data_IF_147969647627
#
_entry.id   IF_147969647627
#
_cell.length_a   1.000
_cell.length_b   1.000
_cell.length_c   1.000
_cell.angle_alpha   90.00
_cell.angle_beta   90.00
_cell.angle_gamma   90.00
#
_symmetry.space_group_name_H-M   'P 1'
#
loop_
_entity.id
_entity.type
_entity.pdbx_description
1 polymer ?
#
# COMPACT_ATOMS: atom_id res chain seq x y z
N UNK A 1 16.28 14.20 21.06
CA UNK A 1 15.58 14.61 22.10
C UNK A 1 13.81 14.10 21.88
N UNK A 2 13.52 13.27 22.67
CA UNK A 2 12.12 12.64 22.83
C UNK A 2 11.13 13.84 23.18
N UNK A 3 10.19 14.38 22.12
CA UNK A 3 9.14 15.00 22.07
C UNK A 3 8.10 14.14 22.22
N UNK A 4 7.46 14.40 23.14
CA UNK A 4 6.03 13.52 23.42
C UNK A 4 4.39 14.35 23.42
N UNK A 5 5.08 15.75 23.75
CA UNK A 5 3.44 16.63 23.93
C UNK A 5 3.84 17.67 22.93
N UNK A 6 2.89 18.73 22.34
CA UNK A 6 2.95 19.92 21.53
C UNK A 6 3.77 21.29 22.33
N UNK A 7 3.59 21.27 23.83
CA UNK A 7 3.68 21.84 24.52
C UNK A 7 5.89 21.61 24.44
N UNK A 8 6.17 20.67 24.78
CA UNK A 8 7.68 20.60 24.61
C UNK A 8 8.24 20.73 22.75
N UNK A 9 7.59 20.22 22.14
CA UNK A 9 7.80 20.66 20.55
C UNK A 9 8.13 22.49 20.54
N UNK A 10 7.01 23.11 20.76
CA UNK A 10 7.26 24.35 21.27
C UNK A 10 8.19 24.56 21.44
N UNK A 11 8.34 24.44 23.01
CA UNK A 11 9.72 24.97 23.47
C UNK A 11 11.10 24.45 22.84
N UNK A 12 10.94 23.48 22.77
CA UNK A 12 12.44 23.11 21.70
C UNK A 12 12.65 23.92 20.44
N UNK A 13 11.42 24.16 20.04
CA UNK A 13 11.82 25.04 18.62
C UNK A 13 12.05 26.62 19.13
N UNK A 14 11.86 27.27 20.02
CA UNK A 14 11.67 28.46 20.70
C UNK A 14 13.32 28.55 21.09
N UNK A 15 13.77 27.32 21.77
CA UNK A 15 15.47 27.20 22.16
C UNK A 15 15.72 27.50 20.83
N UNK A 16 15.52 26.83 19.95
CA UNK A 16 16.56 26.60 18.64
C UNK A 16 16.37 27.85 17.59
N UNK A 17 15.56 28.94 17.49
CA UNK A 17 15.15 29.99 17.18
C UNK A 17 15.70 31.13 17.75
N UNK A 18 16.15 31.48 19.05
CA UNK A 18 16.54 32.18 19.93
C UNK A 18 15.78 33.12 20.64
N UNK A 19 15.90 33.83 21.08
CA UNK A 19 15.26 34.82 22.19
C UNK A 19 14.21 36.06 21.48
N UNK A 20 14.41 36.79 20.14
CA UNK A 20 14.34 37.56 19.21
C UNK A 20 13.35 37.28 18.70
N UNK A 21 12.31 35.72 18.30
CA UNK A 21 11.44 35.31 17.71
C UNK A 21 10.70 34.63 17.87
N UNK A 22 9.13 35.24 18.04
CA UNK A 22 8.33 35.23 18.93
C UNK A 22 7.23 33.88 18.04
N UNK A 23 7.50 32.85 18.46
CA UNK A 23 6.92 31.78 18.12
C UNK A 23 5.21 32.00 18.29
N UNK A 24 4.50 32.28 17.50
CA UNK A 24 2.69 32.12 17.75
C UNK A 24 2.24 30.64 17.49
N UNK A 25 2.52 30.00 16.37
CA UNK A 25 2.12 28.65 16.19
C UNK A 25 3.23 27.71 15.69
N UNK A 26 2.99 26.60 16.19
CA UNK A 26 3.66 25.54 15.35
C UNK A 26 3.25 24.20 15.06
N UNK A 27 3.08 24.32 13.45
CA UNK A 27 2.02 23.32 12.70
C UNK A 27 3.09 21.89 12.25
N UNK A 28 2.69 21.30 12.67
CA UNK A 28 3.62 19.91 12.55
C UNK A 28 3.46 19.87 10.70
N UNK A 29 4.35 18.98 10.04
CA UNK A 29 4.44 19.15 8.45
C UNK A 29 3.34 17.86 8.52
N UNK A 30 2.27 18.27 7.57
CA UNK A 30 0.97 17.90 7.03
C UNK A 30 1.29 16.22 6.79
N UNK A 31 2.58 16.12 6.30
CA UNK A 31 2.84 14.43 6.16
C UNK A 31 3.50 13.64 7.22
N UNK A 32 3.50 14.40 8.72
CA UNK A 32 4.23 13.75 9.45
C UNK A 32 3.02 13.86 10.63
N UNK A 33 2.27 15.09 10.81
CA UNK A 33 0.82 14.68 11.30
C UNK A 33 -0.38 13.83 11.20
N UNK A 34 -0.74 13.58 9.61
CA UNK A 34 -1.71 13.02 9.34
C UNK A 34 -2.92 14.04 9.25
N UNK A 35 -2.71 15.18 9.69
CA UNK A 35 -3.89 16.28 10.12
C UNK A 35 -3.60 17.07 8.95
N UNK A 36 -5.11 17.14 8.61
CA UNK A 36 -5.54 18.02 6.83
C UNK A 36 -5.45 19.33 7.80
N UNK A 37 -5.33 20.53 8.01
CA UNK A 37 -5.59 21.73 8.08
C UNK A 37 -6.39 22.03 7.22
N UNK A 38 -7.77 21.98 7.36
CA UNK A 38 -9.27 22.82 7.21
C UNK A 38 -8.71 24.51 6.65
N UNK A 39 -8.54 25.26 6.17
CA UNK A 39 -8.42 26.25 5.99
C UNK A 39 -9.81 27.47 6.75
N UNK A 40 -9.73 26.76 8.06
CA UNK A 40 -11.32 28.18 8.44
C UNK A 40 -10.37 29.33 9.33
N UNK A 41 -11.00 30.26 7.85
CA UNK A 41 -11.28 30.84 7.96
C UNK A 41 -12.81 31.79 8.32
N UNK A 42 -13.14 32.92 8.90
CA UNK A 42 -14.57 33.19 8.75
C UNK A 42 -15.39 33.00 7.67
N UNK A 43 -15.66 32.06 7.48
CA UNK A 43 -16.54 31.68 6.11
C UNK A 43 -17.97 31.54 6.97
N UNK A 44 -18.90 32.57 6.04
CA UNK A 44 -20.58 32.76 6.23
C UNK A 44 -20.88 31.06 6.12
N UNK A 45 -20.62 29.92 5.40
CA UNK A 45 -21.08 28.74 5.97
C UNK A 45 -19.99 27.59 6.79
N UNK A 46 -20.35 27.97 7.50
CA UNK A 46 -19.83 26.13 9.14
C UNK A 46 -20.35 25.01 8.53
N UNK A 47 -19.95 23.99 7.09
CA UNK A 47 -20.21 22.65 7.65
C UNK A 47 -19.71 21.88 8.78
N UNK A 48 -20.64 21.07 9.24
CA UNK A 48 -20.51 20.43 10.23
C UNK A 48 -19.50 19.57 9.61
N UNK A 49 -18.80 19.28 10.64
CA UNK A 49 -17.75 17.82 10.52
C UNK A 49 -18.14 16.46 9.78
N UNK A 50 -19.37 16.08 10.22
CA UNK A 50 -19.80 15.26 9.81
C UNK A 50 -20.14 14.81 8.14
N UNK A 51 -20.18 16.14 7.58
CA UNK A 51 -20.20 16.55 6.07
C UNK A 51 -18.90 16.77 5.33
N UNK A 52 -17.79 16.77 5.89
CA UNK A 52 -16.48 16.79 6.03
C UNK A 52 -16.32 15.37 5.90
N UNK A 53 -16.19 14.47 6.89
CA UNK A 53 -15.86 12.75 6.89
C UNK A 53 -16.76 12.51 5.93
N UNK A 54 -17.94 12.64 5.38
CA UNK A 54 -19.08 11.91 4.37
C UNK A 54 -18.10 12.11 3.16
N UNK A 55 -17.86 13.07 2.58
CA UNK A 55 -17.11 13.82 1.89
C UNK A 55 -15.68 13.00 1.36
N UNK A 56 -14.85 13.44 2.22
CA UNK A 56 -14.26 12.27 2.27
C UNK A 56 -13.73 10.77 2.28
N UNK A 57 -14.86 10.31 2.92
CA UNK A 57 -15.60 8.68 2.37
C UNK A 57 -15.86 8.46 1.43
N UNK A 58 -16.74 9.17 0.49
CA UNK A 58 -17.06 9.23 -0.61
C UNK A 58 -16.10 9.46 -1.54
N UNK A 59 -14.83 10.20 -1.53
CA UNK A 59 -13.55 10.46 -2.23
C UNK A 59 -12.90 8.75 -2.57
N UNK A 60 -12.79 8.89 -0.92
CA UNK A 60 -11.80 7.22 -0.57
C UNK A 60 -12.52 6.13 -1.34
N UNK A 61 -14.05 5.83 -1.49
CA UNK A 61 -14.26 4.62 -2.07
C UNK A 61 -14.24 5.04 -3.22
N UNK A 62 -15.10 6.56 -4.38
CA UNK A 62 -14.67 6.34 -6.04
C UNK A 62 -13.16 6.08 -6.20
N UNK A 63 -12.24 6.82 -5.22
CA UNK A 63 -10.82 6.43 -5.72
C UNK A 63 -10.48 4.59 -5.50
N UNK A 64 -11.07 4.20 -4.85
CA UNK A 64 -10.82 3.01 -4.83
C UNK A 64 -11.33 1.83 -5.26
N UNK A 65 -12.59 2.27 -5.77
CA UNK A 65 -14.21 1.58 -6.98
C UNK A 65 -12.98 1.67 -8.45
N UNK A 66 -13.10 3.33 -8.24
CA UNK A 66 -11.75 3.14 -9.72
C UNK A 66 -10.45 2.25 -10.01
N UNK A 67 -9.60 2.29 -8.94
CA UNK A 67 -8.42 2.11 -8.76
C UNK A 67 -8.66 -0.12 -9.20
N UNK A 68 -9.70 -0.61 -8.63
CA UNK A 68 -10.15 -1.96 -8.37
C UNK A 68 -10.39 -2.36 -9.61
N UNK A 69 -11.35 -1.33 -10.50
CA UNK A 69 -11.72 -1.75 -12.08
C UNK A 69 -10.88 -1.46 -13.05
N UNK A 70 -10.08 -0.66 -13.08
CA UNK A 70 -8.64 -0.25 -13.34
C UNK A 70 -7.72 -1.68 -13.74
N UNK A 71 -7.71 -2.36 -12.50
CA UNK A 71 -6.73 -3.74 -12.15
C UNK A 71 -7.38 -4.75 -13.47
N UNK A 72 -9.17 -4.59 -13.12
CA UNK A 72 -9.94 -5.69 -13.45
C UNK A 72 -9.58 -5.73 -15.25
N UNK A 73 -9.87 -3.90 -15.53
CA UNK A 73 -9.66 -3.82 -17.57
C UNK A 73 -7.98 -4.31 -17.89
N UNK A 74 -7.01 -3.94 -16.85
CA UNK A 74 -5.30 -4.72 -17.15
C UNK A 74 -5.47 -6.03 -17.13
N UNK A 75 -5.94 -7.30 -16.35
CA UNK A 75 -6.24 -8.64 -16.55
C UNK A 75 -6.84 -8.95 -17.97
N UNK A 76 -7.87 -8.24 -17.98
CA UNK A 76 -8.99 -8.69 -19.21
C UNK A 76 -7.94 -8.47 -20.11
N UNK A 77 -6.81 -7.53 -20.66
CA UNK A 77 -6.35 -7.07 -21.46
C UNK A 77 -5.22 -8.21 -21.45
N UNK A 78 -4.71 -8.89 -20.64
CA UNK A 78 -3.60 -9.60 -20.41
C UNK A 78 -3.78 -11.11 -20.42
N UNK A 79 -4.71 -11.56 -19.97
CA UNK A 79 -5.22 -13.15 -19.91
C UNK A 79 -6.79 -13.12 -19.51
N UNK A 80 -7.35 -14.16 -20.26
CA UNK A 80 -8.57 -14.19 -19.93
C UNK A 80 -8.98 -14.94 -19.07
N UNK A 81 -8.17 -16.09 -18.75
CA UNK A 81 -7.99 -17.21 -18.20
C UNK A 81 -7.79 -16.86 -16.38
N UNK A 82 -6.67 -15.88 -16.67
CA UNK A 82 -6.01 -15.30 -15.30
C UNK A 82 -7.51 -14.63 -14.37
N UNK A 83 -8.26 -14.09 -15.37
CA UNK A 83 -9.21 -12.85 -15.04
C UNK A 83 -10.55 -13.94 -14.37
N UNK A 84 -10.94 -15.59 -15.08
CA UNK A 84 -11.70 -16.54 -15.07
C UNK A 84 -11.35 -16.72 -13.37
N UNK A 85 -9.89 -17.25 -13.16
CA UNK A 85 -9.17 -17.69 -11.94
C UNK A 85 -9.42 -16.76 -10.66
N UNK A 86 -9.04 -15.43 -10.78
CA UNK A 86 -8.96 -14.92 -10.29
C UNK A 86 -10.55 -14.10 -9.83
N UNK A 87 -11.16 -14.79 -10.18
CA UNK A 87 -12.68 -14.10 -9.96
C UNK A 87 -13.84 -15.11 -8.83
N UNK A 88 -12.78 -16.50 -9.30
CA UNK A 88 -13.35 -17.38 -8.05
C UNK A 88 -12.32 -17.46 -7.15
N UNK A 89 -11.28 -16.75 -6.79
CA UNK A 89 -10.64 -16.28 -5.34
C UNK A 89 -11.20 -15.27 -4.89
N UNK A 90 -12.19 -15.47 -3.97
CA UNK A 90 -12.89 -14.44 -3.02
C UNK A 90 -11.28 -14.08 -1.99
N UNK A 91 -11.87 -12.76 -1.66
CA UNK A 91 -11.13 -12.02 -0.57
C UNK A 91 -10.97 -12.87 0.75
N UNK A 92 -12.40 -13.50 1.03
CA UNK A 92 -12.38 -13.96 2.31
C UNK A 92 -11.89 -15.26 2.15
N UNK A 93 -11.45 -16.06 0.97
CA UNK A 93 -11.01 -17.34 0.85
C UNK A 93 -9.76 -17.74 0.91
N UNK A 94 -8.84 -16.50 0.25
CA UNK A 94 -7.58 -16.08 0.55
C UNK A 94 -6.85 -16.45 1.48
N UNK A 95 -7.65 -16.37 2.66
CA UNK A 95 -7.05 -16.95 3.91
C UNK A 95 -7.31 -18.34 4.95
N UNK A 96 -8.27 -19.17 4.05
CA UNK A 96 -8.90 -20.07 4.20
C UNK A 96 -8.35 -21.13 3.47
N UNK A 97 -7.82 -20.76 2.74
CA UNK A 97 -6.69 -22.29 1.75
C UNK A 97 -5.78 -22.99 2.95
N UNK A 98 -6.44 -23.67 2.92
CA UNK A 98 -5.45 -24.68 3.34
C UNK A 98 -4.91 -25.24 2.88
N UNK A 99 -3.40 -25.39 3.36
CA UNK A 99 -1.67 -25.27 3.43
C UNK A 99 -1.46 -23.81 2.42
N UNK A 100 -1.85 -23.40 2.37
CA UNK A 100 -1.12 -21.91 1.99
C UNK A 100 -0.25 -21.06 3.43
N UNK A 101 0.82 -21.13 2.57
CA UNK A 101 1.48 -20.30 4.32
C UNK A 101 1.61 -19.00 3.57
N UNK A 102 2.09 -17.81 4.80
CA UNK A 102 1.86 -16.63 5.24
C UNK A 102 2.25 -15.99 3.97
N UNK A 103 3.79 -16.56 3.12
CA UNK A 103 3.69 -16.04 2.12
C UNK A 103 3.08 -15.95 0.80
N UNK A 104 2.77 -17.68 0.79
CA UNK A 104 1.97 -18.06 -0.23
C UNK A 104 0.11 -16.77 -0.40
N UNK A 105 -0.04 -16.43 0.37
CA UNK A 105 -1.12 -15.89 1.11
C UNK A 105 -1.40 -14.10 0.40
N UNK A 106 0.06 -14.11 0.89
CA UNK A 106 0.83 -12.58 0.15
C UNK A 106 0.76 -12.56 -1.45
N UNK A 107 1.57 -13.39 -1.63
CA UNK A 107 1.80 -14.05 -2.97
C UNK A 107 0.20 -13.56 -4.18
N UNK A 108 -0.50 -14.45 -3.48
CA UNK A 108 -1.85 -14.63 -3.95
C UNK A 108 -2.68 -13.28 -3.88
N UNK A 109 -2.38 -12.33 -3.29
CA UNK A 109 -2.98 -11.12 -2.70
C UNK A 109 -2.36 -10.14 -3.53
N UNK A 110 -0.85 -9.97 -3.59
CA UNK A 110 -0.08 -9.17 -4.53
C UNK A 110 -1.01 -9.73 -6.08
N UNK A 111 -1.10 -11.23 -6.69
CA UNK A 111 -1.70 -11.23 -7.75
C UNK A 111 -2.88 -10.66 -8.12
N UNK A 112 -3.77 -11.11 -7.34
CA UNK A 112 -5.01 -10.25 -7.27
C UNK A 112 -5.26 -8.80 -7.48
N UNK A 113 -4.17 -8.21 -6.81
CA UNK A 113 -4.05 -6.87 -6.44
C UNK A 113 -3.25 -6.18 -7.76
N UNK A 114 -2.81 -7.16 -8.68
CA UNK A 114 -1.97 -6.99 -10.17
C UNK A 114 -0.51 -5.76 -9.75
N UNK A 115 -0.16 -5.76 -8.31
CA UNK A 115 1.01 -5.18 -7.43
C UNK A 115 2.49 -5.83 -7.09
N UNK A 116 2.38 -6.32 -8.77
CA UNK A 116 3.95 -6.98 -8.37
C UNK A 116 5.09 -6.25 -8.88
N UNK A 117 5.93 -5.98 -8.03
CA UNK A 117 6.98 -5.56 -7.87
C UNK A 117 7.66 -6.04 -9.41
N UNK A 118 7.71 -5.63 -10.54
CA UNK A 118 8.52 -6.29 -11.40
C UNK A 118 10.24 -5.96 -11.05
N UNK A 119 10.57 -5.56 -10.21
CA UNK A 119 11.80 -4.78 -9.64
C UNK A 119 12.24 -6.43 -8.74
N UNK A 120 13.47 -6.69 -9.72
CA UNK A 120 14.42 -7.82 -9.14
C UNK A 120 15.48 -6.82 -8.22
N UNK A 121 15.35 -7.36 -6.65
CA UNK A 121 15.57 -6.73 -5.66
C UNK A 121 18.12 -7.16 -6.09
N UNK A 122 18.06 -8.37 -6.30
CA UNK A 122 19.21 -8.69 -6.95
C UNK A 122 19.79 -8.00 -7.75
N UNK A 123 19.33 -7.58 -9.05
CA UNK A 123 19.93 -6.80 -10.08
C UNK A 123 19.64 -5.22 -9.45
N UNK A 124 18.88 -5.16 -9.01
CA UNK A 124 18.37 -3.21 -8.57
C UNK A 124 17.85 -2.74 -10.09
N UNK A 125 17.40 -4.09 -10.64
CA UNK A 125 16.53 -3.27 -12.07
C UNK A 125 14.98 -3.92 -12.25
N UNK A 126 14.46 -3.11 -13.32
CA UNK A 126 13.20 -3.70 -13.16
C UNK A 126 12.83 -5.29 -14.74
N UNK A 127 12.83 -5.77 -13.84
CA UNK A 127 13.46 -7.31 -14.88
C UNK A 127 12.51 -8.87 -13.83
N UNK A 128 11.81 -9.72 -14.25
CA UNK A 128 11.78 -10.97 -13.86
C UNK A 128 12.64 -11.77 -13.06
N UNK A 129 13.20 -11.84 -12.00
CA UNK A 129 13.59 -12.45 -11.06
C UNK A 129 14.50 -13.72 -11.97
N UNK A 130 13.61 -14.55 -12.66
CA UNK A 130 13.96 -15.89 -13.78
C UNK A 130 14.14 -15.04 -14.70
N UNK A 131 15.80 -15.14 -15.01
CA UNK A 131 16.15 -15.36 -16.58
C UNK A 131 15.94 -16.08 -17.19
N UNK A 132 15.12 -17.80 -16.45
CA UNK A 132 14.72 -18.76 -17.49
C UNK A 132 13.64 -18.58 -18.70
N UNK A 133 13.05 -18.08 -18.63
CA UNK A 133 11.71 -17.72 -19.36
C UNK A 133 11.34 -17.18 -20.47
N UNK A 134 12.86 -16.71 -21.66
CA UNK A 134 12.81 -16.41 -22.92
C UNK A 134 13.19 -16.94 -23.60
N UNK A 135 13.21 -18.67 -23.23
CA UNK A 135 13.04 -19.20 -25.07
C UNK A 135 11.34 -19.13 -25.67
N UNK A 136 11.72 -19.25 -26.84
CA UNK A 136 9.96 -19.06 -28.06
C UNK A 136 8.89 -19.33 -27.99
N UNK A 137 8.92 -20.64 -27.29
CA UNK A 137 7.52 -21.41 -27.38
C UNK A 137 6.39 -21.34 -26.66
N UNK A 138 5.57 -20.94 -26.17
CA UNK A 138 4.38 -21.28 -25.28
C UNK A 138 4.44 -21.82 -24.15
N UNK A 139 4.26 -21.37 -23.38
CA UNK A 139 4.25 -21.42 -21.95
C UNK A 139 3.68 -20.72 -20.69
N UNK A 140 2.43 -20.50 -20.14
CA UNK A 140 2.33 -20.12 -18.85
C UNK A 140 3.49 -19.65 -17.98
N UNK A 141 3.61 -18.79 -17.49
CA UNK A 141 4.98 -18.16 -16.33
C UNK A 141 3.62 -19.15 -14.92
N UNK A 142 3.85 -20.52 -14.51
CA UNK A 142 3.69 -21.18 -13.24
C UNK A 142 4.90 -20.56 -12.63
N UNK A 143 4.52 -19.88 -11.49
CA UNK A 143 5.59 -20.00 -10.67
C UNK A 143 5.82 -21.22 -9.62
N UNK A 144 6.72 -21.47 -10.05
CA UNK A 144 7.41 -22.62 -9.43
C UNK A 144 8.87 -22.06 -9.32
N UNK A 145 9.19 -21.81 -7.63
CA UNK A 145 10.73 -22.20 -7.15
C UNK A 145 10.52 -22.08 -6.04
N UNK A 146 10.39 -23.19 -5.34
CA UNK A 146 11.19 -24.32 -5.46
C UNK A 146 12.63 -24.01 -4.92
N UNK A 147 12.29 -23.39 -3.39
CA UNK A 147 13.61 -23.36 -2.33
C UNK A 147 13.06 -24.68 -1.58
N UNK A 148 13.89 -26.10 -1.99
CA UNK A 148 14.30 -26.80 -1.51
C UNK A 148 15.15 -26.65 -0.32
N UNK A 149 14.00 -27.14 0.92
CA UNK A 149 14.96 -26.79 1.77
C UNK A 149 16.18 -27.92 2.37
N UNK A 150 17.76 -27.25 2.65
CA UNK A 150 18.69 -28.49 2.77
C UNK A 150 18.06 -29.14 3.99
N UNK A 151 18.53 -30.75 3.35
CA UNK A 151 18.32 -31.94 4.66
C UNK A 151 19.06 -31.24 5.74
N UNK A 152 17.63 -31.04 7.01
CA UNK A 152 18.61 -31.00 8.02
C UNK A 152 17.54 -30.51 9.21
N UNK A 153 16.48 -29.64 8.45
CA UNK A 153 15.74 -28.71 9.56
C UNK A 153 14.03 -29.23 9.65
N UNK A 154 13.80 -30.70 10.79
CA UNK A 154 12.99 -31.11 11.31
C UNK A 154 12.78 -30.07 12.41
N UNK A 155 11.64 -29.23 12.70
CA UNK A 155 10.42 -28.57 13.90
C UNK A 155 9.69 -29.06 14.17
N UNK A 156 10.01 -30.55 15.56
CA UNK A 156 9.10 -30.66 16.55
C UNK A 156 8.25 -29.37 16.94
#
# INVERSE_FOLDING_TARGET
MDVRTHRQLTDCIKQILGDGVQVRHVNPHPALSCMICLWVGNRRWVLPRRLFRQRIATASRSRGLHSRNRRADKWEQQSTAAVAGLKMLEWNRLRRIVGLGPWGEQLLLRLKLQAFSLYDPVRAQVGCPIKAAFDKTRSTCIMSSGLVPPPGYFFT
#
